data_IF_614882095500
#
_entry.id   IF_614882095500
#
_cell.length_a   1.000
_cell.length_b   1.000
_cell.length_c   1.000
_cell.angle_alpha   90.00
_cell.angle_beta   90.00
_cell.angle_gamma   90.00
#
_symmetry.space_group_name_H-M   'P 1'
#
loop_
_entity.id
_entity.type
_entity.pdbx_description
1 polymer ?
#
# COMPACT_ATOMS: atom_id res chain seq x y z
N UNK A 1 -31.59 -7.76 22.07
CA UNK A 1 -32.71 -7.51 21.54
C UNK A 1 -31.79 -6.17 20.45
N UNK A 2 -30.47 -5.57 20.85
CA UNK A 2 -29.87 -5.12 19.56
C UNK A 2 -29.01 -5.85 18.57
N UNK A 3 -29.00 -7.30 18.52
CA UNK A 3 -28.33 -7.90 17.79
C UNK A 3 -29.67 -7.89 16.59
N UNK A 4 -30.64 -7.87 16.70
CA UNK A 4 -31.69 -8.34 15.65
C UNK A 4 -31.59 -7.06 14.46
N UNK A 5 -31.31 -5.99 15.02
CA UNK A 5 -31.05 -4.49 13.85
C UNK A 5 -29.72 -4.58 13.18
N UNK A 6 -28.95 -5.11 13.36
CA UNK A 6 -27.48 -5.57 12.86
C UNK A 6 -27.70 -6.66 11.89
N UNK A 7 -28.47 -7.64 11.75
CA UNK A 7 -28.45 -8.51 10.68
C UNK A 7 -29.93 -8.06 9.57
N UNK A 8 -30.52 -7.05 9.77
CA UNK A 8 -31.48 -6.64 8.71
C UNK A 8 -30.86 -4.99 7.85
N UNK A 9 -29.70 -4.70 8.19
CA UNK A 9 -28.90 -3.91 7.72
C UNK A 9 -27.71 -4.48 6.65
N UNK A 10 -27.86 -5.90 6.17
CA UNK A 10 -26.88 -6.86 5.09
C UNK A 10 -28.21 -6.68 3.97
N UNK A 11 -29.18 -6.51 4.32
CA UNK A 11 -30.32 -6.51 2.99
C UNK A 11 -30.59 -5.95 2.08
N UNK A 12 -29.98 -4.51 2.06
CA UNK A 12 -30.18 -3.44 1.43
C UNK A 12 -28.85 -2.53 0.72
N UNK A 13 -27.70 -2.47 0.33
CA UNK A 13 -26.99 -1.87 0.22
C UNK A 13 -25.87 -1.23 1.49
N UNK A 14 -24.91 -0.29 1.18
CA UNK A 14 -24.57 0.42 2.23
C UNK A 14 -24.97 1.27 2.97
N UNK A 15 -25.48 0.75 4.46
CA UNK A 15 -26.38 0.73 5.06
C UNK A 15 -25.26 2.41 5.90
N UNK A 16 -25.96 3.98 5.72
CA UNK A 16 -25.26 4.86 6.25
C UNK A 16 -25.17 4.61 7.41
N UNK A 17 -24.42 4.66 8.33
CA UNK A 17 -24.41 4.16 10.13
C UNK A 17 -24.56 5.85 10.48
N UNK A 18 -25.49 6.42 11.49
CA UNK A 18 -26.07 7.64 11.99
C UNK A 18 -24.51 7.41 13.13
N UNK A 19 -24.24 9.06 13.28
CA UNK A 19 -23.28 9.25 13.49
C UNK A 19 -23.04 8.46 15.64
N UNK A 20 -24.44 8.51 15.93
CA UNK A 20 -24.32 8.02 17.34
C UNK A 20 -24.60 6.76 17.38
N UNK A 21 -24.47 5.35 16.00
CA UNK A 21 -24.17 4.30 16.11
C UNK A 21 -22.57 3.99 15.87
N UNK A 22 -21.77 4.99 14.96
CA UNK A 22 -20.64 5.02 14.93
C UNK A 22 -19.68 5.22 16.05
N UNK A 23 -20.32 6.63 16.97
CA UNK A 23 -19.59 6.48 18.31
C UNK A 23 -20.19 5.23 19.46
N UNK A 24 -21.07 4.83 19.61
CA UNK A 24 -21.52 3.19 20.19
C UNK A 24 -20.49 2.20 20.01
N UNK A 25 -20.33 2.20 18.60
CA UNK A 25 -19.14 0.94 18.23
C UNK A 25 -17.78 1.48 18.62
N UNK A 26 -17.82 3.05 18.19
CA UNK A 26 -16.15 3.60 18.68
C UNK A 26 -15.73 3.29 20.36
N UNK A 27 -17.07 3.86 21.39
CA UNK A 27 -16.92 3.44 22.58
C UNK A 27 -16.71 1.58 23.21
N UNK A 28 -17.66 0.98 22.26
CA UNK A 28 -17.29 -0.70 22.87
C UNK A 28 -16.02 -1.27 22.15
N UNK A 29 -15.59 -0.67 20.83
CA UNK A 29 -14.06 -1.14 20.70
C UNK A 29 -13.18 -0.52 21.84
N UNK A 30 -12.98 0.60 22.24
CA UNK A 30 -12.28 1.41 22.81
C UNK A 30 -12.26 0.61 24.72
N UNK A 31 -13.34 0.08 24.91
CA UNK A 31 -13.80 -0.54 25.79
C UNK A 31 -12.86 -1.66 26.18
N UNK A 32 -12.86 -2.53 24.72
CA UNK A 32 -12.03 -3.64 25.05
C UNK A 32 -10.38 -3.41 24.77
N UNK A 33 -9.97 -2.40 24.87
CA UNK A 33 -8.71 -2.08 24.87
C UNK A 33 -7.79 -2.10 26.27
N UNK A 34 -6.89 -3.32 26.06
CA UNK A 34 -5.86 -3.04 27.56
C UNK A 34 -4.91 -1.48 28.38
N UNK A 35 -5.90 -1.43 29.26
CA UNK A 35 -4.81 0.03 29.96
C UNK A 35 -3.46 0.02 29.55
N UNK A 36 -2.92 0.92 28.61
CA UNK A 36 -1.26 1.22 28.49
C UNK A 36 -1.16 0.81 26.65
N UNK A 37 -2.42 0.19 25.93
CA UNK A 37 -2.20 0.47 24.60
C UNK A 37 -2.26 2.27 24.33
N UNK A 38 -1.27 2.96 23.69
CA UNK A 38 -1.73 4.28 23.54
C UNK A 38 -2.88 4.58 22.43
N UNK A 39 -3.85 4.16 23.22
CA UNK A 39 -5.49 5.02 22.35
C UNK A 39 -5.41 6.39 22.19
N UNK A 40 -4.93 7.06 20.87
CA UNK A 40 -5.75 8.79 20.74
C UNK A 40 -7.09 8.58 20.95
N UNK A 41 -7.81 8.74 22.14
CA UNK A 41 -8.74 9.58 22.03
C UNK A 41 -9.30 10.69 20.74
N UNK A 42 -10.35 10.20 20.19
CA UNK A 42 -11.11 11.33 19.13
C UNK A 42 -11.57 11.98 19.93
N UNK A 43 -11.84 13.21 20.01
CA UNK A 43 -12.06 13.91 21.10
C UNK A 43 -11.87 15.29 21.66
N UNK A 44 -10.34 15.33 21.65
CA UNK A 44 -9.89 16.56 21.97
C UNK A 44 -9.15 17.13 20.13
N UNK A 45 -10.07 18.39 19.88
CA UNK A 45 -8.87 19.60 19.36
C UNK A 45 -7.14 19.59 19.78
N UNK A 46 -6.64 18.53 19.29
CA UNK A 46 -5.41 18.08 19.28
C UNK A 46 -5.23 18.10 17.47
N UNK A 47 -5.05 19.27 16.89
CA UNK A 47 -4.09 19.64 15.75
C UNK A 47 -2.67 18.59 16.13
N UNK A 48 -2.62 17.48 16.26
CA UNK A 48 -1.32 16.81 16.39
C UNK A 48 -1.07 17.53 14.62
N UNK A 49 -0.19 18.37 15.27
CA UNK A 49 0.90 18.27 13.49
C UNK A 49 1.24 17.51 13.55
N UNK A 50 0.72 16.45 12.84
CA UNK A 50 1.83 15.31 12.10
C UNK A 50 3.17 16.01 11.28
N UNK A 51 3.81 15.78 12.28
CA UNK A 51 5.32 16.30 11.31
C UNK A 51 5.60 15.78 10.16
N UNK A 52 4.79 16.47 9.26
CA UNK A 52 5.31 15.88 7.73
C UNK A 52 6.65 14.71 7.82
N UNK A 53 6.76 13.71 7.41
CA UNK A 53 8.06 12.87 7.73
C UNK A 53 9.13 13.55 6.48
N UNK A 54 9.97 14.32 6.30
CA UNK A 54 10.60 14.91 5.69
C UNK A 54 11.63 14.21 5.12
N UNK A 55 11.09 13.29 3.80
CA UNK A 55 12.10 12.84 3.05
C UNK A 55 13.49 13.51 2.79
N UNK A 56 15.11 12.90 3.20
CA UNK A 56 15.94 13.49 2.40
C UNK A 56 16.57 13.43 1.10
N UNK A 57 15.78 12.42 0.61
CA UNK A 57 16.06 11.79 -1.05
C UNK A 57 14.71 11.15 -1.34
N UNK A 58 14.68 10.91 -2.62
CA UNK A 58 13.38 10.03 -3.02
C UNK A 58 13.43 8.63 -3.09
N UNK A 59 15.04 8.16 -2.73
CA UNK A 59 14.66 6.77 -2.39
C UNK A 59 15.01 6.28 -0.90
N UNK A 60 15.10 7.47 -0.13
CA UNK A 60 15.15 7.17 1.29
C UNK A 60 13.24 7.04 1.12
N UNK A 61 12.71 7.49 0.92
CA UNK A 61 10.77 7.35 0.55
C UNK A 61 10.61 6.41 -0.19
N UNK A 62 11.13 6.36 -0.93
CA UNK A 62 10.94 4.66 -2.12
C UNK A 62 10.78 3.40 -1.10
N UNK A 63 12.22 3.48 -0.62
CA UNK A 63 12.49 2.50 0.37
C UNK A 63 11.48 2.03 0.98
N UNK A 64 10.61 3.31 2.02
CA UNK A 64 9.74 3.18 2.88
C UNK A 64 8.35 2.84 2.79
N UNK A 65 8.17 3.17 1.29
CA UNK A 65 6.96 3.02 0.42
C UNK A 65 7.34 1.57 0.36
N UNK A 66 8.18 1.06 -0.55
CA UNK A 66 7.88 -0.38 -0.54
C UNK A 66 7.95 -0.72 0.73
N UNK A 67 8.64 -0.69 1.56
CA UNK A 67 8.52 -1.38 2.82
C UNK A 67 6.66 -1.10 3.52
N UNK A 68 6.19 -0.25 3.43
CA UNK A 68 5.26 -0.27 4.37
C UNK A 68 3.80 0.29 3.32
N UNK A 69 4.47 0.19 1.73
CA UNK A 69 2.83 -0.39 1.16
C UNK A 69 2.96 -1.94 0.58
N UNK A 70 4.09 -2.56 1.36
CA UNK A 70 3.69 -4.27 1.40
C UNK A 70 4.42 -5.15 0.34
N UNK A 71 4.70 -4.13 -0.68
CA UNK A 71 5.66 -4.61 -1.73
C UNK A 71 6.82 -5.84 -1.37
N UNK A 72 7.63 -5.96 0.02
CA UNK A 72 9.03 -6.20 0.14
C UNK A 72 8.06 -8.15 0.75
N UNK A 73 6.63 -7.75 0.97
CA UNK A 73 5.97 -9.19 1.37
C UNK A 73 5.98 -10.12 -0.14
N UNK A 74 6.23 -9.79 -1.15
CA UNK A 74 5.78 -10.41 -2.73
C UNK A 74 7.00 -10.03 -2.91
N UNK A 75 8.35 -9.62 -3.18
CA UNK A 75 9.24 -9.16 -3.86
C UNK A 75 10.56 -9.00 -3.11
N UNK A 76 11.16 -10.05 -3.21
CA UNK A 76 12.81 -9.74 -2.53
C UNK A 76 13.74 -8.51 -3.37
N UNK A 77 14.91 -8.48 -2.47
CA UNK A 77 15.58 -7.26 -2.96
C UNK A 77 17.04 -8.16 -3.12
N UNK A 78 17.38 -9.35 -2.71
CA UNK A 78 18.22 -10.55 -2.92
C UNK A 78 17.98 -10.94 -4.35
N UNK A 79 19.46 -11.25 -5.09
CA UNK A 79 19.36 -12.07 -6.33
C UNK A 79 18.91 -13.44 -6.17
N UNK A 80 18.30 -13.81 -7.39
CA UNK A 80 17.78 -15.45 -7.38
C UNK A 80 16.55 -15.58 -6.23
N UNK A 81 16.41 -14.98 -5.68
CA UNK A 81 15.28 -14.95 -4.82
C UNK A 81 13.74 -15.02 -4.55
N UNK A 82 12.86 -15.72 -4.95
CA UNK A 82 11.69 -15.98 -5.50
C UNK A 82 11.13 -15.91 -4.43
N UNK A 83 9.89 -15.06 -3.98
CA UNK A 83 9.03 -15.32 -3.01
C UNK A 83 7.92 -15.40 -3.79
N UNK A 84 6.76 -14.42 -4.38
CA UNK A 84 5.83 -14.76 -5.04
C UNK A 84 5.85 -13.81 -6.20
N UNK A 85 6.37 -12.78 -6.72
CA UNK A 85 6.99 -11.81 -7.46
C UNK A 85 8.20 -12.34 -7.56
N UNK A 86 8.53 -11.48 -8.89
CA UNK A 86 10.26 -11.34 -9.29
C UNK A 86 10.78 -10.53 -8.56
N UNK A 87 12.36 -11.15 -8.14
CA UNK A 87 13.13 -10.38 -7.40
C UNK A 87 13.23 -8.56 -8.24
N UNK A 88 13.44 -7.57 -7.05
CA UNK A 88 13.79 -6.34 -7.56
C UNK A 88 15.60 -6.47 -7.88
N UNK A 89 16.02 -7.36 -7.34
CA UNK A 89 17.70 -7.20 -7.83
C UNK A 89 17.56 -6.74 -8.86
N UNK A 90 18.87 -5.85 -9.68
CA UNK A 90 18.98 -5.69 -11.08
C UNK A 90 18.23 -4.89 -11.43
N UNK A 91 16.38 -4.70 -11.26
CA UNK A 91 15.62 -4.65 -11.77
C UNK A 91 15.79 -4.00 -13.02
N UNK A 92 16.09 -2.34 -12.37
CA UNK A 92 16.21 -1.61 -13.70
C UNK A 92 17.01 -1.68 -14.94
N UNK A 93 18.52 -2.55 -14.66
CA UNK A 93 19.74 -2.68 -15.84
C UNK A 93 18.63 -3.46 -16.63
N UNK A 94 17.97 -4.89 -16.21
CA UNK A 94 17.04 -5.63 -17.10
C UNK A 94 16.04 -5.04 -17.91
N UNK A 95 15.31 -4.16 -17.13
CA UNK A 95 13.99 -3.49 -17.58
C UNK A 95 13.69 -2.42 -18.96
N UNK A 96 14.56 -2.11 -19.62
CA UNK A 96 14.70 -1.19 -20.58
C UNK A 96 14.61 -1.81 -21.84
N UNK A 97 14.38 -3.16 -21.83
CA UNK A 97 13.93 -3.98 -23.29
C UNK A 97 12.53 -4.65 -23.07
N UNK A 98 12.28 -4.75 -21.77
CA UNK A 98 10.80 -5.75 -21.84
C UNK A 98 9.73 -5.10 -22.31
N UNK A 99 9.13 -3.82 -22.65
CA UNK A 99 8.28 -3.49 -22.77
C UNK A 99 8.38 -2.86 -24.46
N UNK A 100 8.70 -3.03 -25.63
CA UNK A 100 9.01 -1.72 -26.65
C UNK A 100 8.36 -0.60 -26.74
N UNK A 101 9.41 0.43 -26.58
CA UNK A 101 8.99 1.82 -26.58
C UNK A 101 8.69 2.67 -25.13
N UNK A 102 9.26 1.59 -23.84
CA UNK A 102 9.44 2.18 -22.46
C UNK A 102 10.76 2.10 -22.50
N UNK A 103 10.67 3.16 -21.45
CA UNK A 103 12.33 3.19 -21.06
C UNK A 103 12.07 2.14 -19.84
N UNK A 104 13.39 2.23 -18.89
CA UNK A 104 13.55 1.01 -17.85
C UNK A 104 12.43 1.86 -16.67
N UNK A 105 12.90 2.68 -16.60
CA UNK A 105 11.58 3.73 -15.24
C UNK A 105 10.36 3.86 -15.59
N UNK A 106 10.09 3.96 -16.93
CA UNK A 106 8.68 3.92 -17.51
C UNK A 106 7.92 2.60 -17.52
N UNK A 107 8.79 1.77 -17.57
CA UNK A 107 8.79 0.33 -17.11
C UNK A 107 8.29 -0.32 -16.36
N UNK A 108 8.91 0.34 -14.93
CA UNK A 108 9.02 0.14 -13.46
C UNK A 108 7.47 0.77 -13.17
N UNK A 109 7.75 1.94 -13.55
CA UNK A 109 6.34 2.70 -13.03
C UNK A 109 5.07 1.92 -13.55
N UNK A 110 5.06 1.46 -15.23
CA UNK A 110 4.12 0.99 -15.72
C UNK A 110 3.69 -0.39 -14.34
N UNK A 111 4.58 -0.71 -14.63
CA UNK A 111 4.52 -2.50 -13.56
C UNK A 111 3.73 -2.23 -12.32
N UNK A 112 4.22 -0.72 -11.76
CA UNK A 112 3.67 -0.68 -10.18
C UNK A 112 1.91 -0.24 -10.18
N UNK A 113 1.97 0.40 -11.58
CA UNK A 113 0.56 1.39 -11.47
C UNK A 113 -0.31 0.42 -12.05
N UNK A 114 0.14 -0.40 -13.37
CA UNK A 114 -0.48 -1.37 -14.12
C UNK A 114 0.03 -2.94 -14.58
N UNK A 115 -0.31 -3.58 -13.25
CA UNK A 115 0.58 -4.73 -13.08
C UNK A 115 0.18 -5.77 -14.01
N UNK A 116 -0.73 -5.60 -14.57
CA UNK A 116 -1.29 -6.89 -15.69
C UNK A 116 -1.41 -6.55 -17.02
N UNK A 117 -0.44 -5.30 -17.40
CA UNK A 117 -0.21 -4.95 -18.78
C UNK A 117 0.75 -5.51 -19.49
N UNK A 118 1.97 -5.56 -18.48
CA UNK A 118 3.17 -6.60 -18.81
C UNK A 118 3.34 -8.06 -18.22
N UNK A 119 2.91 -8.89 -18.04
CA UNK A 119 3.32 -10.40 -17.36
C UNK A 119 4.63 -10.42 -17.34
N UNK A 120 5.83 -10.79 -16.74
CA UNK A 120 6.63 -11.37 -16.70
C UNK A 120 6.75 -12.75 -16.91
N UNK A 121 7.67 -13.18 -17.96
CA UNK A 121 7.11 -14.60 -18.21
C UNK A 121 7.60 -16.08 -16.64
N UNK A 122 6.67 -16.91 -16.55
CA UNK A 122 6.81 -17.52 -15.59
C UNK A 122 5.88 -17.45 -14.13
N UNK A 123 5.20 -15.71 -14.46
CA UNK A 123 4.28 -15.48 -13.23
C UNK A 123 3.00 -15.32 -13.84
N UNK A 124 1.87 -16.14 -12.69
CA UNK A 124 0.55 -16.13 -13.00
C UNK A 124 -0.07 -14.25 -13.26
N UNK A 125 -1.09 -13.98 -14.12
CA UNK A 125 -1.58 -12.77 -14.16
C UNK A 125 -2.37 -12.34 -12.91
N UNK A 126 -2.63 -11.25 -12.25
CA UNK A 126 -3.54 -10.73 -10.91
C UNK A 126 -3.56 -11.32 -9.90
N UNK A 127 -2.33 -11.84 -9.69
CA UNK A 127 -1.44 -11.56 -8.55
C UNK A 127 -0.72 -10.29 -7.57
N UNK A 128 -0.34 -9.63 -8.18
CA UNK A 128 0.23 -8.30 -7.38
C UNK A 128 -1.56 -7.17 -8.15
N UNK A 129 -1.74 -6.62 -6.90
CA UNK A 129 -2.89 -5.43 -6.72
C UNK A 129 -2.90 -4.50 -7.45
N UNK A 130 -3.91 -4.61 -8.28
CA UNK A 130 -3.97 -2.80 -8.54
C UNK A 130 -4.29 -1.64 -7.62
N UNK A 131 -3.81 -1.91 -6.76
CA UNK A 131 -4.00 -1.12 -5.95
C UNK A 131 -3.01 0.66 -5.75
N UNK A 132 -2.05 0.46 -6.33
CA UNK A 132 -1.02 0.94 -6.25
C UNK A 132 -1.17 2.43 -7.44
N UNK A 133 -2.26 2.80 -8.22
CA UNK A 133 -2.78 3.21 -9.15
C UNK A 133 -3.21 4.52 -7.86
N UNK A 134 -3.79 4.58 -6.85
CA UNK A 134 -4.17 5.30 -5.80
C UNK A 134 -2.88 6.33 -5.28
N UNK A 135 -1.79 5.73 -5.45
CA UNK A 135 -0.23 6.32 -5.06
C UNK A 135 -0.21 7.99 -5.39
N UNK A 136 0.23 9.01 -4.87
CA UNK A 136 0.36 10.41 -5.56
C UNK A 136 1.78 9.82 -6.45
N UNK A 137 1.52 10.69 -7.46
CA UNK A 137 2.74 11.05 -8.55
C UNK A 137 3.88 10.85 -7.63
N UNK A 138 4.49 11.38 -6.86
CA UNK A 138 5.59 12.06 -5.76
C UNK A 138 5.72 10.32 -5.37
N UNK A 139 5.01 9.80 -4.61
CA UNK A 139 5.32 8.50 -4.24
C UNK A 139 5.62 7.27 -5.43
N UNK A 140 4.67 7.65 -6.43
CA UNK A 140 5.61 6.57 -7.31
C UNK A 140 6.83 6.80 -8.09
N UNK A 141 7.28 7.88 -8.38
CA UNK A 141 8.33 8.52 -8.67
C UNK A 141 9.67 7.99 -7.34
N UNK A 142 9.00 8.16 -6.09
CA UNK A 142 10.26 7.83 -5.38
C UNK A 142 10.26 6.46 -5.42
N UNK A 143 9.09 5.05 -5.17
CA UNK A 143 9.33 3.78 -5.49
C UNK A 143 10.15 3.52 -6.61
N UNK A 144 10.18 4.15 -7.68
CA UNK A 144 10.80 3.64 -9.22
C UNK A 144 12.67 4.60 -8.56
N UNK A 145 12.68 5.46 -8.33
CA UNK A 145 14.27 6.05 -7.82
C UNK A 145 14.57 4.72 -6.94
N UNK A 146 14.01 4.38 -5.72
CA UNK A 146 14.34 3.56 -4.49
C UNK A 146 14.84 2.16 -5.81
N UNK A 147 14.11 1.60 -6.26
CA UNK A 147 14.14 0.48 -7.09
C UNK A 147 15.55 0.62 -8.04
N UNK A 148 15.32 1.48 -8.50
CA UNK A 148 16.97 1.51 -9.19
C UNK A 148 17.97 1.87 -8.86
N UNK A 149 18.08 1.42 -7.34
CA UNK A 149 19.03 1.56 -6.39
C UNK A 149 19.64 -0.03 -6.34
N UNK A 150 18.60 -1.35 -6.46
CA UNK A 150 18.72 -2.21 -5.91
C UNK A 150 20.12 -3.11 -7.07
N UNK A 151 21.37 -2.86 -7.23
CA UNK A 151 21.79 -4.23 -7.54
C UNK A 151 22.72 -5.42 -6.41
#
# INVERSE_FOLDING_TARGET
TRMQSVASVYKGGPAKLEDYEIEAIADYLLAQIPDGWGVVKAGGEAEEEVEAVVWNTPEEHGEYLFVNQGCAGCHSLNEEEVIVGPSMYGLYDRSGDKVPGLSAEEYIYQSIVYPNEYIVEGYPANVMPQIFINLSEEELQALVSYLKTIE
#
